data_IF_721417330897
#
_entry.id   IF_721417330897
#
_cell.length_a   1.000
_cell.length_b   1.000
_cell.length_c   1.000
_cell.angle_alpha   90.00
_cell.angle_beta   90.00
_cell.angle_gamma   90.00
#
_symmetry.space_group_name_H-M   'P 1'
#
loop_
_entity.id
_entity.type
_entity.pdbx_description
1 polymer ?
#
# COMPACT_ATOMS: atom_id res chain seq x y z
N UNK A 1 15.44 -32.04 -16.51
CA UNK A 1 15.90 -30.75 -17.22
C UNK A 1 14.69 -30.06 -17.11
N UNK A 2 14.16 -28.87 -16.95
CA UNK A 2 13.14 -28.34 -17.76
C UNK A 2 14.29 -26.83 -17.55
N UNK A 3 14.65 -26.73 -18.53
CA UNK A 3 14.61 -25.66 -19.01
C UNK A 3 14.42 -23.92 -18.88
N UNK A 4 14.88 -23.03 -17.93
CA UNK A 4 14.23 -21.79 -16.98
C UNK A 4 14.74 -21.19 -18.60
N UNK A 5 13.71 -21.05 -19.93
CA UNK A 5 13.75 -19.75 -21.06
C UNK A 5 13.25 -18.86 -20.31
N UNK A 6 14.06 -17.46 -20.03
CA UNK A 6 14.52 -16.53 -19.62
C UNK A 6 13.16 -15.60 -19.41
N UNK A 7 12.76 -15.24 -17.92
CA UNK A 7 12.35 -14.75 -17.13
C UNK A 7 12.81 -13.40 -17.26
N UNK A 8 12.11 -12.41 -17.93
CA UNK A 8 12.45 -10.82 -18.75
C UNK A 8 11.30 -10.21 -17.40
N UNK A 9 12.42 -9.91 -16.59
CA UNK A 9 11.75 -9.00 -15.37
C UNK A 9 11.72 -7.50 -15.85
N UNK A 10 10.43 -7.06 -16.20
CA UNK A 10 10.83 -5.83 -15.95
C UNK A 10 10.14 -4.92 -15.21
N UNK A 11 11.54 -3.99 -14.51
CA UNK A 11 11.03 -2.66 -13.37
C UNK A 11 10.95 -1.54 -13.94
N UNK A 12 9.77 -1.32 -13.48
CA UNK A 12 9.61 0.14 -14.41
C UNK A 12 9.42 1.01 -12.89
N UNK A 13 10.36 1.86 -12.66
CA UNK A 13 10.55 2.62 -11.61
C UNK A 13 9.86 4.22 -12.05
N UNK A 14 8.82 4.65 -11.83
CA UNK A 14 8.28 5.75 -11.92
C UNK A 14 9.39 6.81 -11.30
N UNK A 15 10.15 7.26 -11.81
CA UNK A 15 10.80 8.38 -10.95
C UNK A 15 9.77 10.06 -10.88
N UNK A 16 9.10 10.52 -9.98
CA UNK A 16 8.32 12.18 -10.19
C UNK A 16 9.22 12.90 -10.98
N UNK A 17 8.58 13.37 -12.12
CA UNK A 17 9.21 14.48 -12.64
C UNK A 17 9.18 15.40 -11.78
N UNK A 18 10.73 16.17 -11.35
CA UNK A 18 10.63 17.46 -10.85
C UNK A 18 10.27 18.83 -11.92
N UNK A 19 9.26 19.39 -11.48
CA UNK A 19 8.77 20.41 -12.22
C UNK A 19 9.72 21.59 -11.38
N UNK A 20 11.11 22.22 -11.28
CA UNK A 20 11.13 23.26 -10.79
C UNK A 20 11.04 24.50 -10.69
N UNK A 21 9.77 25.09 -10.60
CA UNK A 21 9.16 25.87 -10.68
C UNK A 21 10.01 27.31 -9.63
N UNK A 22 10.97 28.19 -10.77
CA UNK A 22 12.06 28.72 -9.93
C UNK A 22 11.29 30.02 -9.41
N UNK A 23 10.48 30.27 -8.74
CA UNK A 23 10.37 32.10 -8.38
C UNK A 23 9.80 31.60 -6.34
N UNK A 24 9.97 31.52 -5.56
CA UNK A 24 9.60 32.42 -4.62
C UNK A 24 10.72 32.20 -3.28
N UNK A 25 10.72 33.75 -2.72
CA UNK A 25 11.72 33.91 -1.47
C UNK A 25 12.02 32.91 -0.32
N UNK A 26 13.47 32.73 0.02
CA UNK A 26 14.16 32.51 1.41
C UNK A 26 13.18 32.11 2.35
N UNK A 27 12.42 30.73 2.33
CA UNK A 27 12.39 30.27 3.85
C UNK A 27 12.72 29.15 4.34
N UNK A 28 13.70 28.96 5.38
CA UNK A 28 14.32 27.62 5.65
C UNK A 28 13.59 26.82 6.00
N UNK A 29 12.82 26.12 5.18
CA UNK A 29 11.86 25.05 5.55
C UNK A 29 12.96 23.71 4.94
N UNK A 30 13.36 22.77 6.03
CA UNK A 30 13.94 21.60 5.06
C UNK A 30 12.93 20.35 4.39
N UNK A 31 13.72 20.99 2.88
CA UNK A 31 12.69 20.17 1.81
C UNK A 31 13.11 18.22 2.03
N UNK A 32 12.02 17.92 2.62
CA UNK A 32 12.33 15.92 3.24
C UNK A 32 11.25 15.77 1.93
N UNK A 33 12.41 15.19 0.93
CA UNK A 33 12.01 14.27 -0.13
C UNK A 33 11.54 12.86 0.33
N UNK A 34 10.23 13.12 -0.44
CA UNK A 34 9.33 11.60 -0.52
C UNK A 34 9.53 10.70 -1.21
N UNK A 35 10.08 9.42 -1.38
CA UNK A 35 9.84 8.57 -2.66
C UNK A 35 8.45 7.48 -2.68
N UNK A 36 7.64 8.08 -3.69
CA UNK A 36 6.37 6.99 -3.64
C UNK A 36 7.40 5.87 -4.91
N UNK A 37 7.49 4.95 -4.40
CA UNK A 37 8.04 3.66 -5.13
C UNK A 37 6.30 2.78 -5.41
N UNK A 38 5.54 2.89 -7.09
CA UNK A 38 5.12 1.79 -7.64
C UNK A 38 5.76 0.76 -8.30
N UNK A 39 5.95 0.07 -8.30
CA UNK A 39 6.24 -1.64 -9.00
C UNK A 39 5.59 -2.15 -9.26
N UNK A 40 5.45 -1.82 -10.94
CA UNK A 40 4.63 -2.96 -11.52
C UNK A 40 5.59 -4.42 -11.49
N UNK A 41 5.34 -5.44 -11.85
CA UNK A 41 5.82 -6.43 -11.84
C UNK A 41 5.41 -7.11 -13.02
N UNK A 42 5.37 -7.75 -14.22
CA UNK A 42 4.60 -8.42 -15.38
C UNK A 42 5.58 -9.66 -15.18
N UNK A 43 5.42 -10.61 -15.02
CA UNK A 43 6.05 -11.74 -15.42
C UNK A 43 5.40 -13.00 -16.30
N UNK A 44 5.47 -13.48 -17.23
CA UNK A 44 4.65 -14.17 -17.83
C UNK A 44 2.77 -13.94 -17.55
N UNK A 45 2.26 -15.06 -17.71
CA UNK A 45 0.81 -14.10 -16.93
C UNK A 45 0.39 -13.96 -15.50
N UNK A 46 1.14 -13.65 -14.65
CA UNK A 46 1.21 -13.48 -13.76
C UNK A 46 1.57 -11.80 -13.30
N UNK A 47 0.73 -10.79 -13.35
CA UNK A 47 1.17 -9.60 -12.83
C UNK A 47 0.39 -9.28 -11.68
N UNK A 48 1.17 -8.65 -10.49
CA UNK A 48 1.29 -7.76 -9.33
C UNK A 48 1.53 -6.58 -9.35
N UNK A 49 0.43 -6.08 -8.35
CA UNK A 49 0.53 -4.57 -8.68
C UNK A 49 1.24 -4.34 -6.61
N UNK A 50 2.44 -3.58 -6.54
CA UNK A 50 3.14 -2.90 -5.44
C UNK A 50 2.76 -1.71 -5.63
N UNK A 51 2.02 -1.02 -4.22
CA UNK A 51 2.04 0.09 -3.87
C UNK A 51 2.62 -0.10 -2.70
N UNK A 52 3.18 2.13 -2.82
CA UNK A 52 4.29 2.03 -1.47
C UNK A 52 2.81 3.39 -0.53
N UNK A 53 2.57 3.13 0.02
CA UNK A 53 1.51 4.21 0.87
C UNK A 53 2.53 4.93 2.20
N UNK A 54 3.53 6.16 2.08
CA UNK A 54 4.17 6.14 3.17
C UNK A 54 3.29 7.02 4.11
N UNK A 55 2.68 6.45 5.64
CA UNK A 55 1.27 7.10 5.69
C UNK A 55 1.58 8.52 6.73
N UNK A 56 2.68 9.43 6.35
CA UNK A 56 2.30 10.79 7.03
C UNK A 56 2.24 12.01 6.33
N UNK A 57 2.81 12.14 4.67
CA UNK A 57 2.17 13.44 4.26
C UNK A 57 1.65 13.29 2.76
N UNK A 58 0.97 12.38 2.94
CA UNK A 58 0.16 12.57 1.46
C UNK A 58 -1.37 13.61 2.22
N UNK A 59 -1.23 14.25 2.59
CA UNK A 59 -2.23 15.36 3.13
C UNK A 59 -2.08 16.47 2.04
N UNK A 60 -2.82 16.22 1.28
CA UNK A 60 -3.22 17.06 0.16
C UNK A 60 -3.92 17.97 0.86
N UNK A 61 -3.84 19.51 0.48
CA UNK A 61 -4.54 20.76 0.85
C UNK A 61 -6.13 20.39 1.92
N UNK A 62 -6.37 19.10 1.15
CA UNK A 62 -7.90 18.72 1.42
C UNK A 62 -8.02 18.20 2.96
N UNK A 63 -6.59 17.67 3.17
CA UNK A 63 -6.38 16.72 4.40
C UNK A 63 -7.42 15.30 4.80
N UNK A 64 -7.81 14.59 3.32
CA UNK A 64 -8.34 13.36 3.57
C UNK A 64 -7.22 12.49 3.42
N UNK A 65 -7.26 11.49 4.42
CA UNK A 65 -6.73 9.89 4.07
C UNK A 65 -7.13 8.96 3.13
N UNK A 66 -5.45 9.07 2.32
CA UNK A 66 -5.59 8.45 0.91
C UNK A 66 -5.57 7.04 1.46
N UNK A 67 -5.40 6.60 2.36
CA UNK A 67 -5.83 4.94 2.78
C UNK A 67 -7.44 4.42 2.90
N UNK A 68 -7.98 5.68 3.15
CA UNK A 68 -9.06 5.35 3.35
C UNK A 68 -10.16 5.98 2.49
N UNK A 69 -9.83 5.78 1.28
CA UNK A 69 -10.50 6.16 -0.28
C UNK A 69 -10.88 5.38 -1.16
N UNK A 70 -10.63 4.07 -0.75
CA UNK A 70 -11.68 2.49 -1.94
C UNK A 70 -12.42 2.35 -1.24
N UNK A 71 -13.90 2.07 -1.92
CA UNK A 71 -15.01 1.64 -1.93
C UNK A 71 -14.84 -0.18 -1.23
N UNK A 72 -13.97 -0.16 0.03
CA UNK A 72 -14.57 -1.25 1.14
C UNK A 72 -15.03 -0.70 2.27
N UNK A 73 -16.68 -0.91 2.57
CA UNK A 73 -17.25 -0.75 3.72
C UNK A 73 -17.03 0.50 4.31
N UNK A 74 -17.16 1.63 3.07
CA UNK A 74 -16.42 3.28 3.20
C UNK A 74 -17.36 3.57 4.00
N UNK A 75 -18.42 3.29 4.12
CA UNK A 75 -19.24 3.87 5.04
C UNK A 75 -19.40 3.36 6.27
N UNK A 76 -18.61 2.26 6.79
CA UNK A 76 -18.46 1.80 7.88
C UNK A 76 -17.32 2.12 8.54
N UNK A 77 -16.27 2.66 7.63
CA UNK A 77 -14.96 3.59 8.09
C UNK A 77 -15.24 4.66 8.33
N UNK A 78 -16.47 5.34 7.52
CA UNK A 78 -16.79 6.84 8.06
C UNK A 78 -16.89 6.72 9.56
N UNK A 79 -18.01 5.97 9.36
CA UNK A 79 -18.72 6.10 11.09
C UNK A 79 -18.04 5.86 12.35
N UNK A 80 -16.89 4.51 11.73
CA UNK A 80 -15.90 4.51 12.94
C UNK A 80 -15.09 5.37 13.15
N UNK A 81 -14.57 6.17 12.46
CA UNK A 81 -13.38 7.69 12.43
C UNK A 81 -14.55 8.59 12.92
N UNK A 82 -15.36 8.62 12.28
CA UNK A 82 -16.35 9.76 13.53
C UNK A 82 -16.87 9.61 15.05
N UNK A 83 -16.64 8.50 14.73
CA UNK A 83 -17.15 8.27 16.61
C UNK A 83 -15.61 8.26 17.40
N UNK A 84 -14.52 8.39 16.39
CA UNK A 84 -13.31 8.93 17.15
C UNK A 84 -13.25 10.35 16.98
N UNK A 85 -14.04 11.16 16.14
CA UNK A 85 -13.38 12.36 16.33
C UNK A 85 -13.18 13.07 15.14
N UNK A 86 -12.62 12.10 14.43
CA UNK A 86 -12.31 12.40 12.87
C UNK A 86 -13.45 12.89 11.48
N UNK A 87 -13.89 13.86 11.83
CA UNK A 87 -15.27 14.45 11.34
C UNK A 87 -14.85 15.41 10.10
N UNK A 88 -14.02 16.01 9.96
CA UNK A 88 -13.19 17.09 9.27
C UNK A 88 -11.58 16.76 8.87
N UNK A 89 -11.13 17.65 7.81
CA UNK A 89 -9.78 17.31 7.53
C UNK A 89 -8.90 17.50 8.77
N UNK A 90 -8.37 16.42 8.44
CA UNK A 90 -7.70 16.30 9.84
C UNK A 90 -5.33 15.66 9.29
N UNK A 91 -4.67 15.61 9.96
CA UNK A 91 -3.52 14.87 9.66
C UNK A 91 -3.73 13.55 9.00
N UNK A 92 -4.21 12.71 9.78
CA UNK A 92 -4.65 10.89 9.17
C UNK A 92 -5.87 11.07 9.80
N UNK A 93 -6.88 9.82 9.43
CA UNK A 93 -8.04 9.37 9.74
C UNK A 93 -9.29 10.23 9.16
N UNK A 94 -9.27 11.08 8.45
CA UNK A 94 -10.09 11.37 7.85
C UNK A 94 -10.70 11.07 6.80
N UNK A 95 -11.78 10.47 6.44
CA UNK A 95 -12.02 9.72 5.31
C UNK A 95 -12.44 10.13 4.13
N UNK A 96 -12.40 11.86 4.31
CA UNK A 96 -13.11 12.52 3.27
C UNK A 96 -14.95 12.34 3.17
N UNK A 97 -14.96 13.22 2.08
CA UNK A 97 -16.32 13.22 2.01
C UNK A 97 -17.07 12.03 0.98
N UNK A 98 -16.72 11.31 0.44
CA UNK A 98 -16.79 10.14 -0.57
C UNK A 98 -15.82 9.16 -0.46
N UNK A 99 -16.04 7.97 -1.65
CA UNK A 99 -14.96 6.98 -1.79
C UNK A 99 -14.33 7.85 -3.12
N UNK A 100 -12.89 7.40 -3.07
CA UNK A 100 -12.40 7.71 -4.98
C UNK A 100 -12.44 9.32 -4.80
N UNK A 101 -12.67 10.00 -4.27
CA UNK A 101 -12.30 11.70 -4.28
C UNK A 101 -11.14 12.37 -4.95
N UNK A 102 -10.46 11.29 -3.90
CA UNK A 102 -8.70 11.58 -4.46
C UNK A 102 -8.28 11.15 -5.32
N UNK A 103 -7.61 12.16 -6.11
CA UNK A 103 -6.97 11.90 -7.83
C UNK A 103 -5.90 10.86 -7.37
N UNK A 104 -5.27 10.72 -6.47
CA UNK A 104 -4.21 9.56 -6.45
C UNK A 104 -4.97 8.40 -5.92
N UNK A 105 -5.84 8.30 -4.92
CA UNK A 105 -6.94 7.26 -4.83
C UNK A 105 -7.55 6.80 -6.15
N UNK A 106 -8.01 7.69 -7.12
CA UNK A 106 -9.00 7.08 -8.33
C UNK A 106 -7.79 6.74 -9.09
N UNK A 107 -6.47 7.33 -9.64
CA UNK A 107 -5.56 7.10 -10.02
C UNK A 107 -5.22 5.09 -9.68
N UNK A 108 -5.06 5.16 -8.91
CA UNK A 108 -4.53 3.57 -8.43
C UNK A 108 -5.76 2.70 -8.89
N UNK A 109 -7.19 3.37 -8.31
CA UNK A 109 -8.16 2.09 -8.80
C UNK A 109 -8.10 2.22 -9.91
N UNK A 110 -8.30 3.23 -10.51
CA UNK A 110 -8.58 2.95 -12.38
C UNK A 110 -7.42 2.17 -12.95
N UNK A 111 -6.27 2.20 -12.29
CA UNK A 111 -4.98 1.87 -12.93
C UNK A 111 -5.02 -0.06 -12.40
N UNK A 112 -6.14 -0.31 -11.09
CA UNK A 112 -6.02 -1.35 -10.76
C UNK A 112 -7.27 -2.09 -11.86
N UNK A 113 -8.30 -1.41 -11.78
CA UNK A 113 -9.48 -2.10 -13.36
C UNK A 113 -8.95 -2.51 -14.84
N UNK A 114 -7.55 -1.82 -15.34
CA UNK A 114 -7.07 -2.08 -16.41
C UNK A 114 -6.43 -3.32 -16.82
N UNK A 115 -6.07 -3.84 -15.56
CA UNK A 115 -5.22 -5.20 -15.41
C UNK A 115 -5.82 -6.07 -14.68
N UNK A 116 -5.37 -7.80 -15.08
CA UNK A 116 -5.89 -9.02 -14.17
C UNK A 116 -5.15 -9.22 -13.09
N UNK A 117 -4.86 -8.23 -12.09
CA UNK A 117 -3.88 -8.78 -10.95
C UNK A 117 -4.63 -9.87 -10.55
N UNK A 118 -3.30 -10.76 -10.03
CA UNK A 118 -3.73 -11.73 -9.23
C UNK A 118 -3.25 -11.52 -7.81
N UNK A 119 -2.48 -10.84 -7.52
CA UNK A 119 -2.27 -10.70 -6.38
C UNK A 119 -1.79 -9.25 -5.83
N UNK A 120 -2.16 -8.44 -5.35
CA UNK A 120 -1.56 -6.54 -4.60
C UNK A 120 -1.18 -7.18 -3.11
N UNK A 121 0.27 -5.95 -3.17
CA UNK A 121 1.20 -5.30 -1.71
C UNK A 121 0.83 -4.35 -1.62
N UNK A 122 0.79 -3.63 -0.78
CA UNK A 122 0.60 -2.22 -0.66
C UNK A 122 1.61 -2.31 0.74
N UNK A 123 2.71 -1.89 0.71
CA UNK A 123 3.76 -1.04 1.77
C UNK A 123 3.41 -0.39 2.47
N UNK A 124 3.39 0.20 3.94
CA UNK A 124 2.96 0.80 5.09
C UNK A 124 4.28 1.20 6.04
N UNK A 125 4.23 1.98 6.81
CA UNK A 125 5.17 1.65 7.92
C UNK A 125 4.39 2.19 9.17
N UNK A 126 4.33 1.61 10.14
CA UNK A 126 5.45 0.38 10.98
C UNK A 126 4.58 -1.02 11.63
N UNK A 127 5.88 -1.75 12.08
CA UNK A 127 5.18 -2.72 13.20
C UNK A 127 5.91 -4.02 12.38
N UNK A 128 6.55 -4.30 11.97
CA UNK A 128 6.90 -5.66 10.52
C UNK A 128 5.72 -6.69 11.17
N UNK A 129 4.54 -6.11 10.34
CA UNK A 129 3.85 -7.16 10.33
C UNK A 129 2.73 -7.40 9.03
N UNK A 130 2.07 -8.67 8.69
CA UNK A 130 1.77 -8.42 7.16
C UNK A 130 0.28 -8.60 7.46
N UNK A 131 -0.57 -7.54 6.89
CA UNK A 131 -2.24 -8.05 6.91
C UNK A 131 -2.66 -8.99 5.78
N UNK A 132 -3.70 -9.75 6.18
CA UNK A 132 -3.63 -10.78 4.93
C UNK A 132 -5.43 -10.60 4.95
N UNK A 133 -6.18 -10.55 5.66
CA UNK A 133 -7.63 -10.42 5.78
C UNK A 133 -8.75 -9.66 5.51
N UNK A 134 -9.66 -9.62 5.35
CA UNK A 134 -10.55 -8.59 5.10
C UNK A 134 -12.18 -8.73 5.14
N UNK A 135 -12.80 -8.68 6.53
CA UNK A 135 -14.04 -8.82 6.84
C UNK A 135 -14.13 -10.32 6.57
N UNK A 136 -15.28 -11.27 6.20
CA UNK A 136 -15.63 -12.53 6.03
C UNK A 136 -14.70 -13.04 4.25
N UNK A 137 -14.33 -12.47 3.95
CA UNK A 137 -13.61 -12.86 2.68
C UNK A 137 -12.49 -13.40 3.05
N UNK A 138 -12.50 -14.71 2.31
CA UNK A 138 -11.45 -15.80 2.05
C UNK A 138 -10.67 -15.99 0.64
N UNK A 139 -9.97 -15.11 0.46
CA UNK A 139 -9.81 -15.18 -0.98
C UNK A 139 -8.52 -17.05 -1.17
N UNK A 140 -8.71 -17.28 -2.28
CA UNK A 140 -7.88 -19.16 -2.22
C UNK A 140 -6.44 -18.38 -1.96
N UNK A 141 -5.71 -19.68 -1.29
CA UNK A 141 -4.40 -19.58 -1.14
C UNK A 141 -3.65 -18.35 -0.13
N UNK A 142 -4.68 -17.28 0.33
CA UNK A 142 -4.29 -16.01 1.05
C UNK A 142 -3.57 -16.44 2.01
N UNK A 143 -4.02 -17.25 3.04
CA UNK A 143 -3.38 -17.68 4.50
C UNK A 143 -1.92 -18.47 3.98
N UNK A 144 -1.77 -19.04 2.87
CA UNK A 144 -0.73 -20.01 2.78
C UNK A 144 0.73 -18.92 2.13
N UNK A 145 0.04 -18.11 1.24
CA UNK A 145 1.21 -16.93 0.86
C UNK A 145 1.92 -16.32 1.34
N UNK A 146 0.47 -15.80 2.44
CA UNK A 146 0.70 -14.55 3.70
C UNK A 146 1.75 -15.53 4.80
N UNK A 147 1.74 -17.06 5.16
CA UNK A 147 2.45 -17.64 5.70
C UNK A 147 3.69 -17.50 4.63
N UNK A 148 4.16 -17.74 3.52
CA UNK A 148 5.26 -17.97 2.74
C UNK A 148 5.74 -16.01 2.78
N UNK A 149 5.19 -15.10 2.70
CA UNK A 149 5.82 -13.68 2.94
C UNK A 149 6.49 -13.55 4.72
N UNK A 150 5.42 -14.09 5.53
CA UNK A 150 5.93 -13.66 7.06
C UNK A 150 7.13 -15.18 7.43
N UNK A 151 7.36 -15.92 6.49
CA UNK A 151 9.00 -16.57 6.84
C UNK A 151 9.61 -16.19 5.74
N UNK A 152 9.86 -15.30 4.84
CA UNK A 152 10.60 -14.73 4.07
C UNK A 152 11.48 -13.09 4.91
N UNK A 153 10.21 -13.08 5.51
CA UNK A 153 10.74 -11.16 5.78
C UNK A 153 11.01 -11.44 7.36
N UNK A 154 10.38 -12.97 8.01
CA UNK A 154 10.32 -12.32 9.61
C UNK A 154 9.11 -11.57 10.34
N UNK A 155 8.75 -11.23 9.42
CA UNK A 155 7.22 -10.02 9.68
C UNK A 155 5.84 -11.21 10.69
N UNK A 156 5.41 -10.80 11.26
CA UNK A 156 4.22 -11.18 11.58
C UNK A 156 2.99 -11.41 10.67
N UNK A 157 2.71 -12.09 10.28
CA UNK A 157 1.30 -12.25 9.76
C UNK A 157 0.03 -12.60 10.74
N UNK A 158 -1.10 -11.51 10.21
CA UNK A 158 -1.46 -10.50 11.31
C UNK A 158 -3.22 -10.40 11.04
N UNK A 159 -4.30 -10.29 11.69
CA UNK A 159 -4.91 -9.55 11.47
C UNK A 159 -5.22 -8.37 11.43
N UNK A 160 -6.04 -7.28 10.74
CA UNK A 160 -5.87 -5.67 10.59
C UNK A 160 -6.54 -5.36 11.92
N UNK A 161 -6.39 -4.80 12.82
CA UNK A 161 -7.35 -3.76 13.52
C UNK A 161 -8.63 -3.53 13.53
N UNK A 162 -9.43 -3.69 13.91
CA UNK A 162 -10.74 -3.17 13.41
C UNK A 162 -11.18 -1.95 13.22
N UNK A 163 -10.61 -0.81 13.77
CA UNK A 163 -10.78 -0.04 13.59
C UNK A 163 -9.54 1.06 12.70
N UNK A 164 -8.78 -0.04 11.67
CA UNK A 164 -7.97 0.35 10.55
C UNK A 164 -8.22 -0.87 9.92
N UNK A 165 -9.22 -1.46 9.93
CA UNK A 165 -9.58 -2.91 8.89
C UNK A 165 -10.82 -2.13 7.43
N UNK A 166 -11.04 -0.67 7.37
CA UNK A 166 -12.10 -0.67 6.05
C UNK A 166 -11.61 0.30 5.39
N UNK A 167 -12.04 0.04 4.22
CA UNK A 167 -11.92 1.17 3.20
C UNK A 167 -9.93 1.33 2.85
N UNK A 168 -9.60 0.57 2.46
CA UNK A 168 -8.01 0.79 2.33
C UNK A 168 -8.17 -0.17 1.02
N UNK A 169 -7.00 -0.10 0.34
CA UNK A 169 -6.35 -0.46 -1.18
C UNK A 169 -6.62 -2.04 -1.14
N UNK A 170 -6.22 -2.55 -0.18
CA UNK A 170 -6.07 -4.26 -0.26
C UNK A 170 -7.30 -4.66 -0.01
N UNK A 171 -8.30 -3.92 0.62
CA UNK A 171 -9.58 -4.29 1.45
C UNK A 171 -10.43 -4.08 0.46
N UNK A 172 -10.57 -3.54 -0.29
CA UNK A 172 -11.13 -3.22 -1.79
C UNK A 172 -10.92 -3.97 -2.89
N UNK A 173 -9.28 -4.39 -2.81
CA UNK A 173 -9.24 -5.90 -4.23
C UNK A 173 -9.40 -6.79 -3.50
N UNK A 174 -9.35 -7.37 -1.88
CA UNK A 174 -9.92 -8.63 -2.04
C UNK A 174 -11.51 -8.63 -1.88
N UNK A 175 -12.15 -7.49 -1.37
CA UNK A 175 -13.65 -7.43 -1.47
C UNK A 175 -13.70 -7.34 -3.07
N UNK A 176 -13.83 -6.88 -4.27
CA UNK A 176 -13.86 -6.79 -5.25
C UNK A 176 -13.62 -8.25 -6.35
N UNK A 177 -12.42 -8.48 -6.14
CA UNK A 177 -11.95 -10.03 -6.80
C UNK A 177 -11.96 -11.16 -6.33
N UNK A 178 -12.05 -11.35 -4.80
CA UNK A 178 -11.75 -12.44 -3.91
C UNK A 178 -10.15 -12.93 -3.99
N UNK A 179 -9.47 -11.84 -4.23
CA UNK A 179 -8.35 -12.61 -4.60
C UNK A 179 -7.21 -11.95 -3.53
N UNK A 180 -5.57 -12.53 -3.33
CA UNK A 180 -4.92 -12.20 -2.22
C UNK A 180 -4.45 -10.77 -2.26
N UNK A 181 -4.72 -9.74 -1.06
CA UNK A 181 -4.11 -8.95 -0.96
C UNK A 181 -3.95 -8.83 0.41
N UNK A 182 -2.31 -7.75 0.31
CA UNK A 182 -1.17 -7.48 1.52
C UNK A 182 -1.22 -6.17 1.80
N UNK A 183 -1.40 -6.06 3.15
CA UNK A 183 -0.74 -4.65 3.44
C UNK A 183 0.76 -5.35 4.39
N UNK A 184 2.21 -4.65 4.73
CA UNK A 184 3.05 -4.64 4.50
C UNK A 184 3.25 -3.54 5.69
N UNK A 185 3.42 -4.01 7.17
CA UNK A 185 4.06 -2.50 7.74
C UNK A 185 5.43 -3.07 7.79
N UNK A 186 5.98 -1.94 7.31
CA UNK A 186 7.59 -1.98 7.20
C UNK A 186 8.20 -1.32 8.16
N UNK A 187 9.30 -1.96 8.67
CA UNK A 187 10.00 -1.20 9.81
C UNK A 187 9.22 -1.12 11.16
N UNK A 188 10.02 -0.47 12.06
CA UNK A 188 9.98 -0.29 13.23
C UNK A 188 10.13 1.09 14.05
N UNK A 189 9.32 1.26 14.64
CA UNK A 189 9.32 2.83 15.27
C UNK A 189 7.87 3.81 15.67
N UNK A 190 8.42 5.06 14.98
CA UNK A 190 7.21 6.13 14.58
C UNK A 190 7.42 6.43 13.57
N UNK A 191 6.39 6.95 12.47
CA UNK A 191 6.72 7.36 11.13
C UNK A 191 7.27 9.04 11.26
N UNK A 192 7.59 9.64 10.73
CA UNK A 192 8.58 8.54 9.73
C UNK A 192 9.61 8.11 9.59
N UNK A 193 10.05 6.79 9.62
CA UNK A 193 10.76 6.08 9.61
C UNK A 193 12.22 6.56 9.75
N UNK A 194 13.75 6.40 10.77
CA UNK A 194 14.60 7.11 9.83
C UNK A 194 14.77 6.13 9.06
N UNK A 195 15.75 7.06 8.08
CA UNK A 195 16.61 6.38 6.55
C UNK A 195 17.78 5.50 7.12
N UNK A 196 18.43 5.27 7.98
CA UNK A 196 18.97 3.86 8.59
C UNK A 196 18.76 2.47 8.86
N UNK A 197 17.19 2.64 8.60
CA UNK A 197 16.56 1.74 8.54
C UNK A 197 16.08 0.55 7.59
N UNK A 198 16.64 1.36 6.31
CA UNK A 198 16.11 1.01 4.68
C UNK A 198 16.95 -0.11 4.28
N UNK A 199 18.01 -0.36 4.48
CA UNK A 199 18.93 -1.78 4.53
C UNK A 199 17.86 -2.79 5.01
N UNK A 200 17.86 -2.49 6.24
CA UNK A 200 17.50 -4.03 6.82
C UNK A 200 15.94 -3.64 6.18
N UNK A 201 14.63 -2.95 6.20
CA UNK A 201 13.77 -2.86 5.52
C UNK A 201 13.70 -3.51 4.24
N UNK A 202 14.91 -3.35 2.79
CA UNK A 202 14.80 -3.59 2.27
C UNK A 202 15.38 -5.30 1.87
N UNK A 203 16.34 -5.53 2.97
CA UNK A 203 16.44 -7.16 3.39
C UNK A 203 15.94 -7.93 3.34
N UNK A 204 14.72 -7.17 4.19
CA UNK A 204 13.49 -8.18 4.86
C UNK A 204 12.32 -8.42 3.81
N UNK A 205 12.22 -7.63 2.82
CA UNK A 205 11.40 -7.30 2.16
C UNK A 205 11.39 -8.15 0.77
N UNK A 206 12.64 -8.00 0.03
CA UNK A 206 13.11 -8.78 -1.08
C UNK A 206 12.33 -9.50 -1.46
N UNK A 207 12.45 -11.12 -0.65
CA UNK A 207 11.71 -11.88 -0.62
C UNK A 207 10.28 -12.04 -0.76
N UNK A 208 9.12 -10.94 0.27
CA UNK A 208 8.47 -10.70 -0.30
C UNK A 208 8.15 -10.73 -1.45
N UNK A 209 8.56 -9.42 -2.45
CA UNK A 209 8.48 -9.06 -3.66
C UNK A 209 8.42 -10.37 -4.72
N UNK A 210 9.68 -11.58 -4.65
CA UNK A 210 9.94 -12.10 -5.28
C UNK A 210 9.35 -13.32 -5.19
N UNK A 211 8.53 -13.54 -3.88
CA UNK A 211 7.15 -14.14 -3.61
C UNK A 211 6.08 -14.00 -4.13
N UNK A 212 5.96 -13.01 -4.36
CA UNK A 212 4.16 -12.24 -4.84
C UNK A 212 5.02 -12.62 -6.05
N UNK A 213 5.97 -12.15 -7.45
CA UNK A 213 5.82 -13.07 -8.28
C UNK A 213 5.96 -13.85 -8.72
N UNK A 214 5.66 -14.97 -8.02
CA UNK A 214 5.67 -16.72 -8.65
C UNK A 214 5.19 -17.08 -7.89
N UNK A 215 4.57 -16.83 -6.97
CA UNK A 215 3.12 -17.29 -6.09
C UNK A 215 2.02 -17.42 -7.18
#
# INVERSE_FOLDING_TARGET
>A
MVLLNSIQLYFFVFLPFFHSNSNSKKSNKKTEYFFNIEILCIIDDYCFLLTYFCGWKFLKSTGVDLNLQFPAEWELAKKIKYNLGFTGPAPRDFVGYGPLTEPEALAVYNFTLRYDFKLVIAYHTQGKEIYWQFSNFNPPNSFYIGTQFAKSSGYKLANTPYNSSFAGYKDWFIQEYNRPGYTIEAGIGESPLPISQFDEIYKNNIGILILGAVL
#
